data_IF_026329824617
#
_entry.id   IF_026329824617
#
_cell.length_a   1.000
_cell.length_b   1.000
_cell.length_c   1.000
_cell.angle_alpha   90.00
_cell.angle_beta   90.00
_cell.angle_gamma   90.00
#
_symmetry.space_group_name_H-M   'P 1'
#
loop_
_entity.id
_entity.type
_entity.pdbx_description
1 polymer ?
#
# COMPACT_ATOMS: atom_id res chain seq x y z
N UNK A 1 -19.13 2.01 5.72
CA UNK A 1 -19.53 1.36 7.54
C UNK A 1 -21.71 1.96 6.81
N UNK A 2 -21.93 2.86 5.80
CA UNK A 2 -23.70 2.64 6.24
C UNK A 2 -23.97 1.95 6.22
N UNK A 3 -24.06 0.42 5.40
CA UNK A 3 -24.13 -1.01 5.35
C UNK A 3 -24.40 -1.41 6.63
N UNK A 4 -23.35 -1.64 7.04
CA UNK A 4 -23.03 -2.44 8.65
C UNK A 4 -24.43 -1.68 10.00
N UNK A 5 -24.10 -0.42 9.84
CA UNK A 5 -25.46 -0.05 10.83
C UNK A 5 -26.76 0.03 10.62
N UNK A 6 -27.21 -0.17 9.17
CA UNK A 6 -28.27 -0.69 8.70
C UNK A 6 -28.71 -2.17 9.18
N UNK A 7 -27.68 -2.90 8.56
CA UNK A 7 -28.01 -4.25 9.47
C UNK A 7 -28.13 -4.23 10.86
N UNK A 8 -27.35 -3.57 12.14
CA UNK A 8 -27.23 -3.74 13.26
C UNK A 8 -27.88 -3.25 14.10
N UNK A 9 -29.13 -2.23 13.94
CA UNK A 9 -30.15 -1.21 14.34
C UNK A 9 -31.50 -1.92 13.74
N UNK A 10 -31.83 -3.18 14.86
CA UNK A 10 -33.09 -3.44 14.92
C UNK A 10 -34.00 -2.43 15.26
N UNK A 11 -35.03 -2.77 14.57
CA UNK A 11 -36.65 -1.77 14.95
C UNK A 11 -36.80 -2.02 16.43
N UNK A 12 -36.76 -2.49 17.25
CA UNK A 12 -36.98 -3.30 18.46
C UNK A 12 -36.02 -2.28 19.47
N UNK A 13 -34.71 -1.70 19.52
CA UNK A 13 -33.70 -1.43 20.38
C UNK A 13 -34.37 -0.24 21.22
N UNK A 14 -34.43 -0.12 22.38
CA UNK A 14 -34.98 0.52 23.41
C UNK A 14 -33.92 2.42 22.98
N UNK A 15 -33.62 2.92 23.44
CA UNK A 15 -33.02 4.37 23.38
C UNK A 15 -31.26 4.06 23.85
N UNK A 16 -31.57 3.81 24.77
CA UNK A 16 -30.21 3.33 25.74
C UNK A 16 -29.61 1.74 25.00
N UNK A 17 -29.92 1.10 24.25
CA UNK A 17 -29.19 0.27 23.55
C UNK A 17 -28.71 0.40 22.29
N UNK A 18 -29.01 1.76 21.42
CA UNK A 18 -29.29 2.75 19.99
C UNK A 18 -27.91 3.30 20.20
N UNK A 19 -27.82 3.99 21.49
CA UNK A 19 -26.80 4.80 22.24
C UNK A 19 -25.73 3.75 22.33
N UNK A 20 -25.69 3.03 22.73
CA UNK A 20 -24.87 1.98 22.83
C UNK A 20 -24.09 1.25 21.90
N UNK A 21 -25.03 1.38 20.94
CA UNK A 21 -24.62 0.99 19.16
C UNK A 21 -23.91 1.50 18.98
N UNK A 22 -24.54 2.69 18.89
CA UNK A 22 -23.62 3.95 18.14
C UNK A 22 -22.39 3.70 18.57
N UNK A 23 -22.17 4.04 19.80
CA UNK A 23 -21.28 4.48 20.51
C UNK A 23 -19.60 3.33 20.53
N UNK A 24 -20.50 1.92 19.88
CA UNK A 24 -19.38 1.03 19.44
C UNK A 24 -18.94 0.82 18.29
N UNK A 25 -20.22 1.30 17.30
CA UNK A 25 -19.57 1.61 15.95
C UNK A 25 -18.44 3.21 15.28
N UNK A 26 -18.93 3.68 16.25
CA UNK A 26 -18.26 4.79 15.74
C UNK A 26 -16.74 4.33 16.84
N UNK A 27 -16.24 3.81 17.36
CA UNK A 27 -15.26 3.24 18.22
C UNK A 27 -14.59 2.48 16.95
N UNK A 28 -15.48 1.34 16.45
CA UNK A 28 -14.92 0.67 15.33
C UNK A 28 -14.60 1.16 14.40
N UNK A 29 -15.38 1.94 13.94
CA UNK A 29 -15.40 2.98 12.64
C UNK A 29 -13.51 3.73 12.34
N UNK A 30 -13.12 4.34 13.94
CA UNK A 30 -11.96 4.65 14.16
C UNK A 30 -10.96 3.64 14.21
N UNK A 31 -11.19 2.30 14.60
CA UNK A 31 -10.21 1.65 14.81
C UNK A 31 -9.64 1.24 13.36
N UNK A 32 -11.06 0.94 12.42
CA UNK A 32 -10.96 0.60 11.32
C UNK A 32 -10.08 1.16 10.06
N UNK A 33 -10.66 2.45 10.67
CA UNK A 33 -9.98 3.66 9.86
C UNK A 33 -8.48 3.69 9.73
N UNK A 34 -7.64 3.69 11.37
CA UNK A 34 -6.73 3.52 11.65
C UNK A 34 -5.97 1.96 11.09
N UNK A 35 -6.13 1.20 11.42
CA UNK A 35 -6.25 -0.30 10.40
C UNK A 35 -5.62 -0.17 8.94
N UNK A 36 -6.46 0.35 8.28
CA UNK A 36 -6.48 0.69 6.96
C UNK A 36 -5.33 1.75 6.79
N UNK A 37 -5.19 2.65 7.35
CA UNK A 37 -3.84 3.95 7.10
C UNK A 37 -2.88 3.27 7.36
N UNK A 38 -2.15 2.16 8.39
CA UNK A 38 -1.60 1.85 8.76
C UNK A 38 -0.74 0.57 7.72
N UNK A 39 -1.97 -0.30 7.27
CA UNK A 39 -2.21 -1.09 6.19
C UNK A 39 -1.23 -0.42 4.76
N UNK A 40 -1.94 0.72 4.73
CA UNK A 40 -1.46 1.56 3.10
C UNK A 40 -0.08 2.40 3.60
N UNK A 41 0.09 2.77 4.78
CA UNK A 41 1.87 3.23 5.37
C UNK A 41 2.62 2.13 4.85
N UNK A 42 2.78 0.68 5.49
CA UNK A 42 3.25 0.17 5.72
C UNK A 42 3.39 -0.58 4.40
N UNK A 43 2.19 -1.13 3.28
CA UNK A 43 2.80 -1.12 1.79
C UNK A 43 3.66 0.22 1.04
N UNK A 44 3.24 1.44 1.56
CA UNK A 44 4.38 1.97 0.80
C UNK A 44 5.72 1.81 1.03
N UNK A 45 5.86 1.81 2.51
CA UNK A 45 7.46 1.50 3.11
C UNK A 45 7.92 -0.32 2.06
N UNK A 46 7.05 -1.10 2.08
CA UNK A 46 7.63 -1.86 1.36
C UNK A 46 8.51 -1.70 -0.23
N UNK A 47 6.82 -0.83 -0.54
CA UNK A 47 7.74 -0.68 -1.99
C UNK A 47 9.02 0.33 -2.31
N UNK A 48 8.84 1.21 -1.03
CA UNK A 48 10.28 1.65 -0.81
C UNK A 48 11.55 0.92 -0.95
N UNK A 49 11.24 0.15 0.08
CA UNK A 49 12.78 -0.83 0.52
C UNK A 49 12.91 -2.11 -0.73
N UNK A 50 11.99 -2.14 -1.33
CA UNK A 50 11.42 -3.17 -3.10
C UNK A 50 12.94 -1.91 -4.36
N UNK A 51 12.47 -0.87 -4.19
CA UNK A 51 13.16 0.41 -5.02
C UNK A 51 14.41 0.57 -3.89
N UNK A 52 15.04 0.47 -2.94
CA UNK A 52 16.12 0.03 -2.46
C UNK A 52 16.82 -0.86 -2.93
N UNK A 53 16.19 -2.14 -2.82
CA UNK A 53 16.99 -3.20 -3.26
C UNK A 53 17.60 -3.37 -4.87
N UNK A 54 16.17 -3.06 -5.66
CA UNK A 54 16.72 -2.78 -7.19
C UNK A 54 17.95 -1.94 -7.69
N UNK A 55 17.63 -0.28 -6.58
CA UNK A 55 18.37 0.10 -7.22
C UNK A 55 20.38 -0.75 -6.81
N UNK A 56 20.30 -1.68 -5.45
CA UNK A 56 21.64 -2.02 -5.46
C UNK A 56 22.16 -2.95 -6.81
N UNK A 57 20.81 -3.51 -7.21
CA UNK A 57 20.99 -4.38 -8.70
C UNK A 57 21.96 -3.26 -9.73
N UNK A 58 20.81 -2.29 -9.62
CA UNK A 58 21.41 -1.43 -10.71
C UNK A 58 22.91 -0.72 -10.65
N UNK A 59 23.94 -0.43 -9.31
CA UNK A 59 24.42 -0.48 -9.50
C UNK A 59 25.75 -1.27 -10.61
N UNK A 60 25.10 -2.25 -11.19
CA UNK A 60 26.38 -3.36 -11.85
C UNK A 60 26.33 -2.05 -13.32
N UNK A 61 24.91 -1.14 -13.55
CA UNK A 61 25.28 -0.26 -15.10
C UNK A 61 26.76 0.58 -14.39
N UNK A 62 27.41 0.96 -13.52
CA UNK A 62 28.26 1.62 -12.84
C UNK A 62 29.46 1.39 -13.66
N UNK A 63 29.45 -0.09 -13.84
CA UNK A 63 30.63 -0.95 -14.62
C UNK A 63 30.60 -0.96 -15.92
N UNK A 64 29.16 -0.83 -16.68
CA UNK A 64 29.31 -1.48 -17.66
C UNK A 64 29.45 -0.46 -18.48
N UNK A 65 30.05 -0.67 -19.91
CA UNK A 65 30.73 0.13 -21.19
C UNK A 65 30.06 -0.54 -22.39
N UNK A 66 29.94 0.19 -23.29
CA UNK A 66 29.45 0.11 -24.48
C UNK A 66 29.95 -1.20 -25.32
N UNK A 67 31.05 -1.42 -24.85
CA UNK A 67 31.85 -2.56 -25.22
C UNK A 67 31.38 -4.18 -24.59
N UNK A 68 30.59 -4.24 -23.80
CA UNK A 68 30.25 -5.06 -23.33
C UNK A 68 29.73 -6.15 -24.17
N UNK A 69 30.14 -7.59 -24.15
CA UNK A 69 29.54 -8.46 -25.42
C UNK A 69 28.30 -9.19 -25.06
N UNK A 70 28.28 -8.86 -23.69
CA UNK A 70 26.94 -9.48 -23.25
C UNK A 70 26.02 -8.49 -23.43
N UNK A 71 24.75 -8.30 -24.44
CA UNK A 71 24.09 -7.41 -24.62
C UNK A 71 22.71 -7.66 -24.08
N UNK A 72 22.34 -9.42 -23.18
CA UNK A 72 21.15 -9.25 -22.43
C UNK A 72 21.22 -8.68 -21.17
N UNK A 73 22.50 -8.65 -20.64
CA UNK A 73 22.75 -7.62 -19.04
C UNK A 73 22.01 -6.23 -19.47
N UNK A 74 21.82 -5.15 -20.85
CA UNK A 74 21.74 -4.11 -20.95
C UNK A 74 19.72 -4.41 -20.61
N UNK A 75 19.52 -5.43 -21.39
CA UNK A 75 17.80 -5.66 -21.86
C UNK A 75 17.38 -6.66 -19.77
N UNK A 76 18.10 -6.78 -19.26
CA UNK A 76 18.02 -6.82 -17.90
C UNK A 76 18.27 -6.01 -16.57
N UNK A 77 18.73 -5.06 -16.89
CA UNK A 77 19.12 -3.73 -16.36
C UNK A 77 17.57 -2.62 -16.75
N UNK A 78 17.13 -2.55 -18.09
CA UNK A 78 16.25 -2.15 -18.34
C UNK A 78 14.35 -2.40 -17.79
N UNK A 79 14.60 -4.05 -17.27
CA UNK A 79 13.60 -4.68 -16.85
C UNK A 79 13.70 -3.99 -14.85
N UNK A 80 14.92 -3.83 -14.57
CA UNK A 80 15.02 -3.45 -13.50
C UNK A 80 14.91 -2.20 -13.46
N UNK A 81 14.96 -0.75 -14.49
CA UNK A 81 14.11 0.63 -14.53
C UNK A 81 12.59 0.37 -14.33
N UNK A 82 12.18 -0.52 -15.18
CA UNK A 82 10.23 -0.76 -15.21
C UNK A 82 9.97 -0.99 -13.81
N UNK A 83 11.26 -2.50 -13.24
CA UNK A 83 10.46 -2.71 -11.77
C UNK A 83 10.31 -1.65 -10.95
N UNK A 84 11.33 -0.31 -10.78
CA UNK A 84 11.55 0.47 -9.98
C UNK A 84 10.27 1.52 -10.47
N UNK A 85 9.93 1.54 -11.62
CA UNK A 85 9.04 2.54 -11.64
C UNK A 85 7.03 1.90 -11.32
N UNK A 86 6.98 0.59 -11.94
CA UNK A 86 6.23 -0.11 -11.36
C UNK A 86 6.11 0.16 -9.69
N UNK A 87 7.19 -0.11 -8.75
CA UNK A 87 7.29 0.17 -7.28
C UNK A 87 7.17 1.44 -6.92
N UNK A 88 7.81 2.10 -7.53
CA UNK A 88 7.27 3.58 -7.15
C UNK A 88 5.81 4.04 -7.61
N UNK A 89 4.97 3.67 -8.37
CA UNK A 89 3.69 3.96 -8.81
C UNK A 89 2.67 3.14 -7.51
N UNK A 90 3.02 2.04 -7.60
CA UNK A 90 2.22 1.13 -6.57
C UNK A 90 2.39 1.89 -5.20
N UNK A 91 3.53 2.66 -4.82
CA UNK A 91 3.90 2.80 -3.41
C UNK A 91 2.85 4.00 -3.60
N UNK A 92 3.29 5.09 -4.61
CA UNK A 92 2.53 6.30 -4.63
C UNK A 92 1.40 6.00 -4.51
N UNK A 93 0.11 5.35 -5.19
CA UNK A 93 -1.36 4.98 -4.84
C UNK A 93 -1.72 4.43 -3.52
N UNK A 94 -0.67 3.49 -3.18
CA UNK A 94 -1.16 3.15 -1.78
C UNK A 94 -0.90 4.49 -0.86
N UNK A 95 -0.25 5.52 -0.85
CA UNK A 95 0.07 6.75 -0.06
C UNK A 95 -1.04 7.45 -0.71
N UNK A 96 -2.39 7.49 -1.39
CA UNK A 96 -3.47 8.26 -2.01
C UNK A 96 -4.43 7.82 -1.25
N UNK A 97 -4.42 6.63 -0.44
CA UNK A 97 -5.40 5.96 0.40
C UNK A 97 -5.57 6.38 1.21
N UNK A 98 -4.52 7.39 2.01
CA UNK A 98 -4.45 7.61 3.26
C UNK A 98 -5.29 8.69 3.29
#
# INVERSE_FOLDING_TARGET
MGRLRKVLRPEELNCACRETLDGALDRFDRLERRREARRWLASARDHKERITALLSFLCELDSLTEAESDRSVFEELALLFIEIAHSAEAGAAALREL
#
